data_IF_911001275990
#
_entry.id   IF_911001275990
#
_cell.length_a   1.000
_cell.length_b   1.000
_cell.length_c   1.000
_cell.angle_alpha   90.00
_cell.angle_beta   90.00
_cell.angle_gamma   90.00
#
_symmetry.space_group_name_H-M   'P 1'
#
loop_
_entity.id
_entity.type
_entity.pdbx_description
1 polymer ?
#
# COMPACT_ATOMS: atom_id res chain seq x y z
N UNK A 1 -49.13 -44.58 -11.14
CA UNK A 1 -50.50 -44.28 -11.77
C UNK A 1 -51.04 -43.66 -11.10
N UNK A 2 -50.99 -42.33 -10.90
CA UNK A 2 -51.52 -41.53 -11.69
C UNK A 2 -52.63 -41.03 -11.12
N UNK A 3 -53.09 -39.37 -10.77
CA UNK A 3 -52.44 -38.14 -11.51
C UNK A 3 -53.32 -37.01 -10.24
N UNK A 4 -52.31 -36.21 -9.47
CA UNK A 4 -52.61 -35.04 -10.20
C UNK A 4 -53.52 -33.98 -10.67
N UNK A 5 -53.66 -32.49 -9.97
CA UNK A 5 -53.73 -31.11 -10.22
C UNK A 5 -54.49 -30.78 -11.13
N UNK A 6 -55.60 -29.99 -10.61
CA UNK A 6 -56.00 -28.64 -11.41
C UNK A 6 -56.75 -28.02 -10.28
N UNK A 7 -56.74 -26.49 -9.62
CA UNK A 7 -56.64 -25.59 -10.76
C UNK A 7 -57.62 -24.19 -10.45
N UNK A 8 -57.63 -22.98 -10.28
CA UNK A 8 -58.61 -22.12 -10.64
C UNK A 8 -59.35 -22.35 -8.76
N UNK A 9 -59.51 -20.96 -8.05
CA UNK A 9 -58.93 -19.57 -8.14
C UNK A 9 -60.54 -19.14 -8.93
N UNK A 10 -60.81 -17.81 -8.06
CA UNK A 10 -61.86 -17.02 -8.14
C UNK A 10 -63.14 -16.98 -8.01
N UNK A 11 -63.91 -16.26 -7.30
CA UNK A 11 -63.74 -14.92 -6.69
C UNK A 11 -64.62 -14.55 -6.14
N UNK A 12 -64.96 -13.50 -5.43
CA UNK A 12 -66.03 -12.53 -5.08
C UNK A 12 -67.22 -12.44 -3.75
N UNK A 13 -66.90 -11.55 -2.60
CA UNK A 13 -68.11 -10.95 -2.16
C UNK A 13 -67.92 -11.99 -0.50
N UNK A 14 -68.30 -11.23 0.72
CA UNK A 14 -68.38 -10.02 1.40
C UNK A 14 -68.28 -9.70 2.36
N UNK A 15 -67.38 -8.94 3.06
CA UNK A 15 -68.20 -8.13 4.78
C UNK A 15 -66.74 -8.22 5.27
N UNK A 16 -66.23 -7.14 5.80
CA UNK A 16 -66.12 -6.19 6.49
C UNK A 16 -65.31 -7.27 7.84
N UNK A 17 -64.24 -7.36 8.28
CA UNK A 17 -64.15 -6.31 9.56
C UNK A 17 -62.54 -5.64 9.49
N UNK A 18 -62.26 -4.69 9.77
CA UNK A 18 -60.75 -3.81 9.80
C UNK A 18 -60.75 -3.87 11.07
N UNK A 19 -59.20 -4.62 11.14
CA UNK A 19 -58.58 -4.51 12.38
C UNK A 19 -57.51 -3.87 11.59
N UNK A 20 -57.24 -2.50 12.36
CA UNK A 20 -55.66 -1.46 12.47
C UNK A 20 -54.47 -2.16 12.73
N UNK A 21 -53.98 -2.81 10.96
CA UNK A 21 -52.53 -2.97 11.60
C UNK A 21 -51.66 -1.13 12.13
N UNK A 22 -50.97 -1.43 12.57
CA UNK A 22 -49.73 -0.04 12.75
C UNK A 22 -49.18 -0.21 12.05
N UNK A 23 -48.86 -0.04 11.18
CA UNK A 23 -47.20 0.13 10.76
C UNK A 23 -46.72 1.24 11.33
N UNK A 24 -45.75 0.22 12.32
CA UNK A 24 -44.91 1.41 13.12
C UNK A 24 -43.51 1.91 11.84
N UNK A 25 -43.59 2.88 11.00
CA UNK A 25 -42.82 3.26 10.29
C UNK A 25 -41.71 3.75 11.38
N UNK A 26 -40.18 2.97 10.80
CA UNK A 26 -39.68 3.39 11.77
C UNK A 26 -38.40 4.43 11.19
N UNK A 27 -38.59 5.43 11.53
CA UNK A 27 -37.90 6.85 10.96
C UNK A 27 -36.49 6.40 11.67
N UNK A 28 -34.94 5.69 10.60
CA UNK A 28 -33.82 5.71 10.82
C UNK A 28 -33.49 7.03 10.73
N UNK A 29 -33.76 7.66 11.80
CA UNK A 29 -32.83 8.71 12.10
C UNK A 29 -31.18 8.80 11.40
N UNK A 30 -30.59 8.88 10.41
CA UNK A 30 -29.25 8.58 10.55
C UNK A 30 -28.51 9.85 11.10
N UNK A 31 -27.84 9.27 12.44
CA UNK A 31 -27.53 10.34 13.17
C UNK A 31 -25.84 9.83 12.70
N UNK A 32 -25.71 11.27 11.68
CA UNK A 32 -24.09 11.00 11.40
C UNK A 32 -23.71 11.75 12.85
N UNK A 33 -22.64 10.76 13.28
CA UNK A 33 -21.78 10.98 14.46
C UNK A 33 -20.81 11.54 13.80
N UNK A 34 -20.64 12.63 13.45
CA UNK A 34 -19.12 13.47 13.24
C UNK A 34 -18.31 13.21 14.03
N UNK A 35 -17.49 12.02 14.47
CA UNK A 35 -16.84 11.88 15.16
C UNK A 35 -15.59 12.97 14.53
N UNK A 36 -15.30 14.11 15.05
CA UNK A 36 -14.08 15.12 15.51
C UNK A 36 -13.28 14.99 15.87
N UNK A 37 -12.36 13.60 15.39
CA UNK A 37 -11.34 13.14 16.18
C UNK A 37 -10.15 14.00 15.96
N UNK A 38 -10.43 14.96 17.07
CA UNK A 38 -9.08 16.10 16.78
C UNK A 38 -8.07 15.10 16.58
N UNK A 39 -7.23 15.40 15.48
CA UNK A 39 -5.64 15.07 15.30
C UNK A 39 -5.25 14.78 16.66
N UNK A 40 -4.34 13.75 16.45
CA UNK A 40 -3.88 13.96 18.37
C UNK A 40 -2.28 14.77 18.03
N UNK A 41 -2.41 16.06 18.13
CA UNK A 41 -1.34 16.66 18.66
C UNK A 41 -0.08 15.14 19.38
N UNK A 42 0.71 15.56 18.62
CA UNK A 42 2.10 14.30 19.36
C UNK A 42 2.45 14.79 20.46
N UNK A 43 2.14 13.85 21.92
CA UNK A 43 2.56 14.72 22.65
C UNK A 43 4.21 15.19 23.01
N UNK A 44 4.09 15.96 23.24
CA UNK A 44 5.31 16.67 23.18
C UNK A 44 6.33 16.13 23.56
N UNK A 45 7.31 15.81 22.54
CA UNK A 45 8.17 14.97 23.14
C UNK A 45 9.73 15.88 23.54
N UNK A 46 10.60 14.94 23.73
CA UNK A 46 11.58 15.49 25.06
C UNK A 46 12.21 17.04 24.38
N UNK A 47 12.57 18.23 24.66
CA UNK A 47 12.75 19.48 24.35
C UNK A 47 13.81 18.92 23.09
N UNK A 48 13.48 19.62 21.99
CA UNK A 48 14.43 19.51 21.22
C UNK A 48 16.38 19.99 21.29
N UNK A 49 17.06 19.40 21.06
CA UNK A 49 18.17 20.43 21.01
C UNK A 49 18.76 20.95 20.38
N UNK A 50 19.35 22.25 21.15
CA UNK A 50 19.02 23.61 19.99
C UNK A 50 19.96 23.52 18.52
N UNK A 51 20.45 22.31 18.39
CA UNK A 51 21.17 22.20 17.46
C UNK A 51 20.06 21.50 15.95
N UNK A 52 19.00 21.44 16.67
CA UNK A 52 17.71 20.44 16.38
C UNK A 52 16.53 21.40 15.64
N UNK A 53 15.48 21.17 14.38
CA UNK A 53 14.41 21.99 13.93
C UNK A 53 13.53 20.92 13.35
N UNK A 54 12.56 21.14 13.84
CA UNK A 54 11.25 20.46 13.50
C UNK A 54 11.06 21.33 12.63
N UNK A 55 10.82 20.36 11.21
CA UNK A 55 9.97 21.00 10.26
C UNK A 55 8.40 20.03 10.18
N UNK A 56 7.31 20.94 10.19
CA UNK A 56 6.22 20.17 10.03
C UNK A 56 5.78 19.27 8.82
N UNK A 57 5.27 18.53 9.54
CA UNK A 57 4.31 17.25 7.76
C UNK A 57 4.14 18.71 6.46
N UNK A 58 4.40 18.50 4.97
CA UNK A 58 4.30 19.17 3.91
C UNK A 58 5.56 20.41 4.04
N UNK A 59 5.85 21.06 4.97
CA UNK A 59 6.84 21.99 4.79
C UNK A 59 8.12 21.50 3.93
N UNK A 60 8.71 22.42 3.48
CA UNK A 60 10.07 21.99 2.27
C UNK A 60 10.96 21.60 3.31
N UNK A 61 12.11 20.89 2.88
CA UNK A 61 13.19 20.46 3.35
C UNK A 61 13.80 21.05 2.80
N UNK A 62 15.33 21.42 2.71
CA UNK A 62 16.27 22.30 2.81
C UNK A 62 17.43 20.84 1.80
N UNK A 63 16.51 20.15 1.05
CA UNK A 63 17.08 19.09 -0.35
C UNK A 63 16.58 18.81 -1.35
N UNK A 64 16.52 18.88 -2.26
CA UNK A 64 15.88 18.34 -3.65
C UNK A 64 15.61 16.72 -3.54
N UNK A 65 14.29 16.23 -4.28
CA UNK A 65 13.68 15.03 -4.06
C UNK A 65 14.83 14.29 -4.89
N UNK A 66 15.38 14.38 -5.92
CA UNK A 66 16.09 13.75 -6.40
C UNK A 66 17.21 13.52 -5.60
N UNK A 67 17.71 13.75 -4.85
CA UNK A 67 19.24 13.64 -3.77
C UNK A 67 18.06 13.02 -2.90
N UNK A 68 16.66 12.32 -2.48
CA UNK A 68 16.12 11.69 -1.31
C UNK A 68 15.86 10.28 -2.21
N UNK A 69 14.43 10.46 -2.81
CA UNK A 69 13.58 9.86 -2.75
C UNK A 69 12.97 9.24 -4.46
N UNK A 70 13.57 10.14 -5.27
CA UNK A 70 13.03 10.56 -6.66
C UNK A 70 13.64 9.90 -7.85
N UNK A 71 13.03 9.48 -8.80
CA UNK A 71 14.49 9.45 -9.89
C UNK A 71 15.21 10.52 -10.21
N UNK A 72 15.62 10.77 -10.19
CA UNK A 72 16.62 11.95 -11.01
C UNK A 72 15.96 12.88 -12.33
N UNK A 73 14.94 11.96 -13.47
CA UNK A 73 14.85 11.82 -14.58
C UNK A 73 13.27 12.71 -14.42
N UNK A 74 12.65 12.12 -13.24
CA UNK A 74 11.38 12.72 -13.41
C UNK A 74 11.36 14.60 -12.79
N UNK A 75 10.31 15.54 -13.39
CA UNK A 75 10.43 16.83 -13.98
C UNK A 75 10.19 16.89 -12.85
N UNK A 76 9.28 16.42 -11.55
CA UNK A 76 9.47 16.58 -10.46
C UNK A 76 10.69 16.95 -9.43
N UNK A 77 11.34 16.55 -9.89
CA UNK A 77 12.57 15.95 -9.33
C UNK A 77 13.93 17.24 -8.85
N UNK A 78 13.41 18.27 -9.90
CA UNK A 78 14.45 19.76 -9.34
C UNK A 78 13.57 20.43 -8.15
N UNK A 79 12.46 20.00 -7.29
CA UNK A 79 11.39 20.27 -6.37
C UNK A 79 12.07 20.16 -4.76
N UNK A 80 12.14 20.98 -4.12
CA UNK A 80 12.30 20.67 -2.56
C UNK A 80 11.81 19.24 -2.64
N UNK A 81 12.43 18.55 -1.43
CA UNK A 81 11.69 17.08 -0.87
C UNK A 81 10.95 18.37 0.27
N UNK A 82 9.51 17.52 0.61
CA UNK A 82 9.03 17.87 1.69
C UNK A 82 8.86 16.37 2.74
N UNK A 83 8.51 17.41 4.08
CA UNK A 83 8.55 16.65 5.57
C UNK A 83 7.26 15.35 5.73
N UNK A 84 7.59 14.12 5.54
CA UNK A 84 6.31 13.51 5.20
C UNK A 84 5.41 13.86 6.77
N UNK A 85 4.05 12.94 6.76
CA UNK A 85 2.75 13.33 7.66
C UNK A 85 3.55 13.14 9.37
N UNK A 86 4.83 12.65 9.49
CA UNK A 86 5.16 12.74 11.06
C UNK A 86 6.12 14.21 11.17
N UNK A 87 6.54 14.82 10.27
CA UNK A 87 7.37 15.66 10.19
C UNK A 87 8.94 14.81 10.46
N UNK A 88 9.93 16.03 10.19
CA UNK A 88 11.02 15.95 10.55
C UNK A 88 11.80 16.14 11.62
N UNK A 89 12.97 16.11 11.73
CA UNK A 89 13.90 16.69 12.60
C UNK A 89 14.84 17.02 11.64
N UNK A 90 15.35 18.44 11.31
CA UNK A 90 16.56 18.04 11.13
C UNK A 90 18.27 18.96 12.27
N UNK A 91 18.64 18.07 11.78
CA UNK A 91 20.18 18.21 12.97
C UNK A 91 21.09 19.26 11.95
N UNK A 92 21.47 19.90 12.09
CA UNK A 92 22.29 21.20 11.52
C UNK A 92 23.76 20.29 11.61
N UNK A 93 24.31 20.46 12.70
CA UNK A 93 25.96 20.22 12.75
C UNK A 93 26.53 19.22 12.05
N UNK A 94 25.31 17.79 11.58
CA UNK A 94 25.68 16.57 11.07
C UNK A 94 25.15 17.07 9.61
N UNK A 95 24.25 17.49 9.41
CA UNK A 95 23.56 18.03 7.79
C UNK A 95 22.47 16.62 7.83
N UNK A 96 21.79 16.30 8.55
CA UNK A 96 20.77 15.06 8.92
C UNK A 96 19.15 15.75 8.66
N UNK A 97 18.37 14.75 8.49
CA UNK A 97 17.25 14.93 8.97
C UNK A 97 16.94 13.44 10.00
N UNK A 98 16.25 13.04 10.68
CA UNK A 98 15.76 12.21 11.34
C UNK A 98 14.24 12.02 11.25
N UNK A 99 13.84 11.04 11.11
CA UNK A 99 12.64 10.51 11.06
C UNK A 99 12.37 9.88 12.34
N UNK A 100 11.24 10.29 13.16
CA UNK A 100 11.01 9.85 14.33
C UNK A 100 10.21 8.36 14.32
N UNK A 101 10.50 7.70 15.19
CA UNK A 101 9.98 6.29 14.82
C UNK A 101 8.06 6.52 15.43
N UNK A 102 7.67 6.48 14.53
CA UNK A 102 6.25 6.31 15.46
C UNK A 102 5.69 5.14 16.20
N UNK A 103 4.45 5.97 16.94
CA UNK A 103 4.06 4.90 17.46
C UNK A 103 3.43 3.54 16.80
N UNK A 104 4.06 2.63 17.05
CA UNK A 104 3.66 1.01 16.77
C UNK A 104 2.03 0.93 17.07
N UNK A 105 1.67 0.36 15.35
CA UNK A 105 0.25 -0.29 15.30
C UNK A 105 -0.36 -0.80 16.88
N UNK A 106 -1.44 -0.91 17.17
CA UNK A 106 -1.81 -1.62 18.68
C UNK A 106 -2.26 -2.83 18.10
N UNK A 107 -2.36 -4.10 18.94
CA UNK A 107 -3.23 -5.06 18.66
C UNK A 107 -2.29 -6.47 17.67
N UNK A 108 -3.35 -6.81 16.84
CA UNK A 108 -2.70 -7.91 16.09
C UNK A 108 -1.64 -7.10 14.84
N UNK A 109 -0.58 -7.93 14.32
CA UNK A 109 0.24 -8.01 13.73
C UNK A 109 -0.84 -7.34 12.40
N UNK A 110 -0.29 -5.99 11.93
CA UNK A 110 -0.92 -5.39 10.93
C UNK A 110 0.28 -5.66 9.35
N UNK A 111 -0.48 -5.47 8.46
CA UNK A 111 -0.24 -5.49 6.79
C UNK A 111 -1.22 -4.74 6.13
N UNK A 112 -0.24 -3.90 5.65
CA UNK A 112 -0.85 -3.11 4.08
C UNK A 112 -0.64 -3.95 3.05
N UNK A 113 -1.83 -4.41 2.40
CA UNK A 113 -1.77 -5.36 0.87
C UNK A 113 -2.68 -3.62 -0.29
N UNK A 114 -1.40 -3.22 -0.70
CA UNK A 114 -1.84 -2.49 -1.85
C UNK A 114 -2.58 -3.10 -2.73
N UNK A 115 -3.74 -2.58 -3.59
CA UNK A 115 -3.63 -3.20 -4.79
C UNK A 115 -3.56 -2.36 -6.28
N UNK A 116 -2.51 -2.88 -7.13
CA UNK A 116 -1.82 -2.03 -8.17
C UNK A 116 -3.32 -0.99 -9.04
N UNK A 117 -3.34 0.14 -9.16
CA UNK A 117 -4.35 0.21 -10.34
C UNK A 117 -5.56 0.73 -9.65
N UNK A 118 -6.01 0.14 -8.83
CA UNK A 118 -7.34 -0.32 -7.94
C UNK A 118 -7.66 1.28 -7.89
N UNK A 119 -8.74 1.78 -8.21
CA UNK A 119 -9.51 3.03 -7.38
C UNK A 119 -8.40 3.86 -7.59
N UNK A 120 -7.37 4.08 -9.18
CA UNK A 120 -6.94 4.79 -9.82
C UNK A 120 -7.44 6.30 -10.21
N UNK A 121 -8.60 6.36 -10.34
CA UNK A 121 -9.51 7.88 -10.26
C UNK A 121 -10.04 8.45 -9.26
N UNK A 122 -9.60 7.88 -7.88
CA UNK A 122 -9.69 8.55 -6.95
C UNK A 122 -8.26 8.90 -6.41
N UNK A 123 -7.44 9.33 -6.65
CA UNK A 123 -6.48 9.64 -6.08
C UNK A 123 -6.20 11.12 -5.75
N UNK A 124 -5.11 11.35 -4.56
CA UNK A 124 -4.98 12.59 -4.70
C UNK A 124 -4.51 13.96 -5.11
N UNK A 125 -4.30 15.49 -5.28
CA UNK A 125 -4.18 15.87 -6.26
C UNK A 125 -2.14 15.54 -6.34
N UNK A 126 -1.75 15.74 -5.43
CA UNK A 126 -0.32 14.95 -5.54
C UNK A 126 0.07 14.10 -6.55
N UNK A 127 -1.00 13.07 -6.59
CA UNK A 127 -0.52 11.83 -7.20
C UNK A 127 -1.81 11.93 -8.98
N UNK A 128 -1.73 12.80 -9.30
CA UNK A 128 -2.83 13.38 -10.44
C UNK A 128 -2.03 12.77 -11.64
N UNK A 129 -0.66 12.70 -11.81
CA UNK A 129 0.12 11.70 -12.77
C UNK A 129 -0.19 10.60 -13.17
N UNK A 130 -0.81 10.11 -11.66
CA UNK A 130 -1.53 8.21 -11.57
C UNK A 130 -2.26 7.99 -12.03
N UNK A 131 -3.43 8.62 -12.02
CA UNK A 131 -4.47 8.90 -12.95
C UNK A 131 -4.64 8.28 -14.70
N UNK A 132 -3.49 8.40 -15.51
CA UNK A 132 -3.89 7.91 -16.24
C UNK A 132 -2.87 6.12 -16.61
N UNK A 133 -2.39 5.79 -15.45
CA UNK A 133 -1.40 4.77 -15.50
C UNK A 133 -2.52 3.71 -14.37
N UNK A 134 -3.45 3.13 -15.64
CA UNK A 134 -4.54 2.45 -15.32
C UNK A 134 -3.97 1.15 -15.26
N UNK A 135 -2.91 0.70 -15.18
CA UNK A 135 -2.11 -0.98 -15.16
C UNK A 135 -2.53 -1.32 -16.65
N UNK A 136 -1.75 -2.75 -16.91
CA UNK A 136 -1.54 -3.58 -17.88
C UNK A 136 -2.77 -4.20 -18.24
N UNK A 137 -3.03 -4.37 -20.00
CA UNK A 137 -4.18 -4.88 -20.50
C UNK A 137 -3.39 -6.16 -21.46
N UNK A 138 -3.85 -7.05 -21.16
CA UNK A 138 -3.66 -8.15 -22.24
C UNK A 138 -4.52 -9.32 -22.63
N UNK A 139 -4.76 -9.22 -23.87
CA UNK A 139 -6.16 -9.58 -24.75
C UNK A 139 -7.01 -9.34 -23.35
N UNK A 140 -8.21 -10.25 -23.08
CA UNK A 140 -9.33 -9.45 -21.83
C UNK A 140 -9.18 -9.89 -20.75
N UNK A 141 -7.59 -9.79 -20.31
CA UNK A 141 -7.24 -9.62 -19.04
C UNK A 141 -6.64 -8.42 -18.43
N UNK A 142 -6.83 -7.74 -17.49
CA UNK A 142 -6.67 -6.28 -16.88
C UNK A 142 -5.94 -6.82 -15.40
N UNK A 143 -4.91 -5.82 -15.57
CA UNK A 143 -4.11 -5.98 -14.52
C UNK A 143 -4.24 -5.57 -12.78
N UNK A 144 -5.18 -4.68 -13.17
CA UNK A 144 -6.29 -4.31 -12.05
C UNK A 144 -7.28 -5.31 -11.20
N UNK A 145 -7.60 -6.25 -11.94
CA UNK A 145 -8.54 -7.29 -11.69
C UNK A 145 -7.62 -8.59 -11.11
N UNK A 146 -6.47 -9.12 -11.51
CA UNK A 146 -5.50 -10.14 -11.22
C UNK A 146 -5.32 -9.32 -9.79
N UNK A 147 -4.16 -8.16 -9.45
CA UNK A 147 -3.79 -7.87 -8.25
C UNK A 147 -5.04 -7.88 -7.18
N UNK A 148 -6.44 -7.58 -7.96
CA UNK A 148 -7.81 -7.37 -6.42
C UNK A 148 -7.65 -8.66 -6.07
N UNK A 149 -8.04 -9.74 -6.90
CA UNK A 149 -8.11 -11.11 -7.13
C UNK A 149 -7.38 -11.44 -5.61
N UNK A 150 -5.93 -11.40 -6.44
CA UNK A 150 -5.18 -12.30 -5.12
C UNK A 150 -4.69 -11.63 -3.81
N UNK A 151 -4.73 -9.80 -4.14
CA UNK A 151 -4.89 -9.39 -2.80
C UNK A 151 -6.29 -10.04 -1.89
N UNK A 152 -7.15 -10.04 -2.33
CA UNK A 152 -8.06 -10.73 -1.25
C UNK A 152 -7.91 -11.89 -0.64
N UNK A 153 -7.68 -12.99 -1.55
CA UNK A 153 -6.91 -14.22 -1.07
C UNK A 153 -5.75 -13.80 -0.45
N UNK A 154 -4.82 -13.56 -0.29
CA UNK A 154 -3.93 -12.96 0.69
C UNK A 154 -4.28 -12.69 1.76
N UNK A 155 -5.28 -11.31 2.08
CA UNK A 155 -5.66 -10.97 3.04
C UNK A 155 -6.55 -11.80 3.62
N UNK A 156 -7.42 -13.21 2.98
CA UNK A 156 -8.50 -14.05 3.45
C UNK A 156 -6.85 -15.03 4.68
N UNK A 157 -6.47 -15.23 3.91
CA UNK A 157 -5.22 -15.97 4.34
C UNK A 157 -4.41 -15.84 5.61
N UNK A 158 -4.24 -14.36 5.45
CA UNK A 158 -3.65 -13.45 6.55
C UNK A 158 -4.12 -13.28 8.00
N UNK A 159 -5.38 -13.02 7.67
CA UNK A 159 -6.73 -12.55 8.87
C UNK A 159 -7.00 -14.15 9.40
N UNK A 160 -7.25 -15.59 8.56
CA UNK A 160 -6.81 -16.85 9.33
C UNK A 160 -5.72 -16.94 10.28
N UNK A 161 -4.82 -16.37 10.37
CA UNK A 161 -3.57 -16.18 10.95
C UNK A 161 -3.41 -15.64 12.07
N UNK A 162 -4.45 -14.33 11.88
CA UNK A 162 -5.24 -13.28 13.09
C UNK A 162 -3.91 -11.78 12.63
N UNK A 163 -3.79 -12.06 11.37
CA UNK A 163 -3.22 -10.60 11.50
C UNK A 163 -4.44 -9.60 10.72
N UNK A 164 -4.26 -8.22 10.99
CA UNK A 164 -5.07 -7.21 10.76
C UNK A 164 -4.66 -6.95 9.14
N UNK A 165 -5.37 -6.83 8.32
CA UNK A 165 -5.31 -6.62 6.70
C UNK A 165 -5.70 -5.72 6.42
N UNK A 166 -5.21 -4.56 5.92
CA UNK A 166 -5.97 -3.24 5.57
C UNK A 166 -5.09 -3.40 3.55
N UNK A 167 -6.57 -3.86 3.07
CA UNK A 167 -6.18 -3.94 1.51
C UNK A 167 -6.51 -2.20 1.06
N UNK A 168 -5.90 -2.09 0.50
CA UNK A 168 -5.44 -0.24 0.23
C UNK A 168 -5.56 -0.56 -1.40
N UNK A 169 -6.37 0.69 -2.07
CA UNK A 169 -6.37 1.43 -3.30
C UNK A 169 -5.11 1.93 -3.64
N UNK A 170 -4.64 2.72 -5.02
CA UNK A 170 -3.70 2.94 -5.03
C UNK A 170 -3.37 4.40 -3.96
N UNK A 171 -4.24 4.61 -3.80
CA UNK A 171 -4.21 5.69 -2.79
C UNK A 171 -4.05 5.00 -1.28
N UNK A 172 -2.94 5.22 -0.90
CA UNK A 172 -2.36 4.83 0.96
C UNK A 172 -2.55 5.79 1.28
N UNK A 173 -2.87 5.70 2.95
CA UNK A 173 -3.20 6.71 3.93
C UNK A 173 -2.08 7.14 4.37
N UNK A 174 -1.74 8.59 4.20
CA UNK A 174 -0.66 9.35 4.85
C UNK A 174 -0.32 8.86 5.96
N UNK A 175 1.27 8.71 5.41
CA UNK A 175 2.05 8.29 6.56
C UNK A 175 1.88 7.06 7.18
N UNK A 176 1.36 6.02 6.32
CA UNK A 176 0.58 4.37 6.77
C UNK A 176 1.65 3.83 7.39
N UNK A 177 1.29 3.51 8.52
CA UNK A 177 1.96 2.65 9.36
C UNK A 177 1.60 1.42 9.47
N UNK A 178 2.52 0.34 9.62
CA UNK A 178 1.83 -0.99 9.49
C UNK A 178 3.30 -2.32 9.82
N UNK A 179 3.25 -3.16 10.35
CA UNK A 179 4.30 -4.13 10.50
C UNK A 179 4.46 -4.67 9.18
N UNK A 180 4.26 -4.34 8.23
CA UNK A 180 4.42 -4.75 6.67
C UNK A 180 3.82 -4.24 5.84
N UNK A 181 4.31 -3.64 4.44
CA UNK A 181 3.50 -2.84 3.06
C UNK A 181 4.07 -3.53 2.64
N UNK A 182 3.22 -4.29 1.70
CA UNK A 182 2.86 -4.85 -0.30
C UNK A 182 2.49 -4.46 -0.93
N UNK A 183 3.02 -3.88 -2.18
CA UNK A 183 1.93 -3.79 -3.14
C UNK A 183 2.36 -4.77 -3.87
N UNK A 184 0.83 -4.99 -4.98
CA UNK A 184 0.80 -6.11 -5.64
C UNK A 184 0.75 -5.60 -7.56
N UNK A 185 1.35 -5.65 -8.28
CA UNK A 185 1.27 -5.24 -9.49
C UNK A 185 1.33 -6.69 -10.19
N UNK A 186 1.16 -6.31 -11.63
CA UNK A 186 1.50 -7.58 -12.58
C UNK A 186 1.43 -7.04 -13.87
N UNK A 187 3.03 -7.10 -14.00
CA UNK A 187 3.74 -6.33 -15.58
C UNK A 187 3.54 -6.66 -16.80
N UNK A 188 3.61 -6.08 -17.89
CA UNK A 188 3.75 -6.47 -19.57
C UNK A 188 5.08 -5.97 -19.74
N UNK A 189 5.20 -6.76 -20.72
CA UNK A 189 6.45 -6.02 -21.53
C UNK A 189 6.01 -5.29 -23.14
N UNK A 190 4.79 -5.42 -23.32
CA UNK A 190 3.72 -5.38 -24.26
C UNK A 190 4.06 -5.85 -25.31
N UNK A 191 5.40 -6.72 -25.36
CA UNK A 191 5.43 -7.46 -27.11
C UNK A 191 5.40 -9.21 -26.49
N UNK A 192 5.10 -9.70 -24.91
CA UNK A 192 4.99 -11.27 -24.76
C UNK A 192 6.53 -11.99 -24.65
N UNK A 193 8.05 -11.37 -24.58
CA UNK A 193 9.20 -11.85 -24.53
C UNK A 193 9.81 -12.07 -23.15
N UNK A 194 9.05 -11.68 -22.10
CA UNK A 194 9.44 -11.27 -20.62
C UNK A 194 8.60 -12.26 -20.22
N UNK A 195 9.38 -13.32 -19.10
CA UNK A 195 8.75 -13.79 -17.86
C UNK A 195 9.41 -13.97 -16.99
N UNK A 196 8.49 -14.33 -15.32
CA UNK A 196 8.98 -14.03 -14.34
C UNK A 196 8.85 -12.98 -13.06
N UNK A 197 8.68 -13.11 -11.99
CA UNK A 197 8.22 -12.26 -11.22
C UNK A 197 9.17 -11.11 -10.50
N UNK A 198 9.10 -10.10 -10.06
CA UNK A 198 10.29 -9.18 -9.93
C UNK A 198 9.72 -8.70 -8.79
N UNK A 199 10.50 -7.92 -7.98
CA UNK A 199 10.51 -7.22 -6.75
C UNK A 199 11.54 -6.29 -6.27
N UNK A 200 10.84 -5.13 -6.12
CA UNK A 200 11.36 -3.98 -5.40
C UNK A 200 11.41 -3.36 -3.75
N UNK A 201 12.44 -2.48 -3.27
CA UNK A 201 12.19 -1.42 -2.41
C UNK A 201 12.75 -0.27 -2.72
N UNK A 202 12.06 0.67 -1.95
CA UNK A 202 13.16 2.03 -1.90
C UNK A 202 14.22 2.42 -1.12
N UNK A 203 15.00 3.12 -1.05
CA UNK A 203 15.91 3.77 -0.59
C UNK A 203 15.57 4.64 0.51
N UNK A 204 16.43 4.57 1.69
CA UNK A 204 16.06 5.77 2.37
C UNK A 204 14.97 5.79 3.32
N UNK A 205 14.89 4.03 3.77
CA UNK A 205 14.08 3.55 4.93
C UNK A 205 14.57 3.10 5.96
N UNK A 206 13.95 2.07 6.72
CA UNK A 206 14.13 0.82 7.69
C UNK A 206 15.26 -0.10 7.15
N UNK A 207 15.56 -0.52 7.94
CA UNK A 207 16.80 -1.81 7.79
C UNK A 207 16.17 -2.87 7.30
N UNK A 208 14.33 -3.08 7.21
CA UNK A 208 14.07 -4.62 7.12
C UNK A 208 13.48 -5.12 5.78
N UNK A 209 13.43 -3.78 4.74
CA UNK A 209 12.99 -4.31 3.49
C UNK A 209 13.68 -5.05 2.63
N UNK A 210 15.04 -5.06 3.14
CA UNK A 210 15.76 -6.60 2.58
C UNK A 210 15.26 -7.52 2.82
N UNK A 211 15.11 -7.88 4.36
CA UNK A 211 14.47 -9.22 4.96
C UNK A 211 13.02 -9.75 4.14
N UNK A 212 12.36 -8.53 4.51
CA UNK A 212 10.96 -8.70 3.61
C UNK A 212 11.00 -8.59 2.08
N UNK A 213 11.89 -8.49 1.37
CA UNK A 213 11.59 -8.97 0.15
C UNK A 213 12.42 -10.35 0.17
N UNK A 214 13.51 -10.59 0.88
CA UNK A 214 13.84 -11.72 0.74
C UNK A 214 13.18 -12.78 0.99
N UNK A 215 12.34 -12.56 1.78
CA UNK A 215 11.22 -13.69 2.17
C UNK A 215 9.71 -13.70 1.89
N UNK A 216 9.61 -12.77 1.08
CA UNK A 216 8.58 -13.23 0.38
C UNK A 216 9.27 -13.14 -1.10
N UNK A 217 10.27 -13.29 -1.61
CA UNK A 217 10.61 -13.83 -2.47
C UNK A 217 10.70 -15.08 -2.24
N UNK A 218 11.42 -15.99 -1.51
CA UNK A 218 11.63 -17.54 -1.18
C UNK A 218 10.43 -17.53 -1.52
N UNK A 219 9.76 -17.17 -0.60
CA UNK A 219 8.28 -17.70 -0.67
C UNK A 219 7.34 -18.05 -1.96
N UNK A 220 6.97 -16.60 -2.48
CA UNK A 220 6.43 -16.39 -3.85
C UNK A 220 7.29 -17.44 -5.05
N UNK A 221 8.95 -17.56 -5.21
CA UNK A 221 8.77 -18.28 -6.16
C UNK A 221 8.71 -19.57 -6.23
N UNK A 222 8.62 -20.18 -5.42
CA UNK A 222 8.80 -21.30 -4.77
C UNK A 222 7.13 -22.01 -4.87
N UNK A 223 6.24 -21.02 -4.56
CA UNK A 223 4.69 -21.45 -4.88
C UNK A 223 3.97 -21.18 -6.44
N UNK A 224 4.74 -19.99 -6.87
CA UNK A 224 4.08 -20.01 -8.74
C UNK A 224 4.90 -20.50 -9.44
N UNK A 225 6.16 -21.07 -8.89
CA UNK A 225 7.52 -21.39 -10.18
C UNK A 225 8.06 -20.34 -10.49
N UNK A 226 7.58 -19.48 -10.89
CA UNK A 226 8.14 -18.74 -11.75
C UNK A 226 9.78 -18.14 -11.55
N UNK A 227 10.27 -17.68 -12.63
CA UNK A 227 11.88 -17.31 -12.20
C UNK A 227 11.98 -15.92 -11.38
N UNK A 228 12.81 -15.38 -10.70
CA UNK A 228 12.79 -14.50 -10.34
C UNK A 228 13.90 -13.52 -11.57
N UNK A 229 13.41 -12.35 -11.90
CA UNK A 229 13.47 -11.83 -13.13
C UNK A 229 13.96 -10.40 -12.49
N UNK A 230 15.38 -10.23 -12.10
CA UNK A 230 16.06 -9.22 -11.04
C UNK A 230 16.87 -8.16 -12.26
N UNK A 231 16.85 -8.37 -13.48
CA UNK A 231 17.49 -8.30 -14.51
C UNK A 231 16.51 -6.93 -14.95
N UNK A 232 14.97 -6.69 -15.10
CA UNK A 232 14.60 -5.81 -15.44
C UNK A 232 13.54 -5.37 -14.44
N UNK A 233 14.35 -4.96 -12.66
CA UNK A 233 13.74 -4.45 -11.83
C UNK A 233 13.79 -3.26 -12.52
N UNK A 234 12.89 -2.07 -12.66
CA UNK A 234 12.88 -0.62 -12.99
C UNK A 234 13.09 0.10 -12.14
N UNK A 235 13.62 1.32 -12.77
CA UNK A 235 13.46 2.09 -11.30
C UNK A 235 12.39 3.09 -10.96
N UNK A 236 11.33 2.98 -11.81
CA UNK A 236 9.87 3.06 -10.63
C UNK A 236 9.59 2.49 -9.75
N UNK A 237 9.71 1.09 -9.98
CA UNK A 237 9.87 0.02 -8.94
C UNK A 237 10.64 0.20 -7.82
N UNK A 238 12.06 1.05 -7.75
CA UNK A 238 12.51 1.63 -7.09
C UNK A 238 12.29 2.83 -6.38
N UNK A 239 11.90 3.32 -6.92
CA UNK A 239 11.30 5.12 -6.60
C UNK A 239 9.64 5.20 -6.42
N UNK A 240 8.84 3.69 -6.42
CA UNK A 240 7.92 3.80 -6.56
C UNK A 240 7.13 4.84 -4.99
N UNK A 241 6.25 5.41 -5.50
CA UNK A 241 5.58 6.78 -5.03
C UNK A 241 5.19 6.57 -3.54
N UNK A 242 4.19 4.94 -3.07
CA UNK A 242 4.41 4.39 -1.41
C UNK A 242 5.57 4.54 -0.74
N UNK A 243 6.72 4.33 -1.54
CA UNK A 243 8.30 4.29 -0.68
C UNK A 243 8.32 5.61 -0.57
N UNK A 244 7.74 6.79 -1.50
CA UNK A 244 8.68 7.99 -1.76
C UNK A 244 8.12 9.04 -0.54
N UNK A 245 8.78 8.83 0.85
CA UNK A 245 7.83 9.64 1.80
C UNK A 245 8.42 11.09 1.62
N UNK A 246 9.64 11.45 0.76
CA UNK A 246 10.29 12.72 0.96
C UNK A 246 9.46 13.55 -0.10
N UNK A 247 8.36 12.72 -1.06
CA UNK A 247 7.82 13.39 -2.32
C UNK A 247 6.07 13.46 -1.88
N UNK A 248 5.83 12.61 -1.51
CA UNK A 248 4.10 12.06 -1.21
C UNK A 248 3.50 11.98 0.48
N UNK A 249 2.83 13.14 0.49
CA UNK A 249 1.89 12.68 1.81
C UNK A 249 1.42 11.62 1.97
N UNK A 250 0.62 10.87 1.13
CA UNK A 250 -0.10 9.46 0.66
C UNK A 250 1.65 8.67 0.20
N UNK A 251 2.28 8.56 1.33
CA UNK A 251 3.30 7.65 1.20
C UNK A 251 3.56 6.50 2.48
N UNK A 252 3.90 5.64 2.17
CA UNK A 252 4.02 4.78 3.44
C UNK A 252 5.20 5.36 4.61
N UNK A 253 4.82 5.36 6.26
CA UNK A 253 5.76 5.69 6.84
C UNK A 253 7.18 5.18 6.83
N UNK A 254 8.55 5.75 6.59
CA UNK A 254 9.69 4.92 6.58
C UNK A 254 10.36 3.71 7.46
N UNK A 255 9.37 3.77 8.26
CA UNK A 255 9.58 2.76 9.55
C UNK A 255 8.64 1.24 8.63
N UNK A 256 7.95 1.72 8.05
CA UNK A 256 7.12 0.38 7.54
C UNK A 256 7.89 -0.27 6.58
N UNK A 257 8.01 -1.21 6.79
CA UNK A 257 8.83 -2.18 5.91
C UNK A 257 8.00 -2.39 4.93
N UNK A 258 8.42 -2.18 3.22
CA UNK A 258 7.53 -2.23 2.46
C UNK A 258 8.12 -2.53 1.13
N UNK A 259 7.41 -3.41 0.06
CA UNK A 259 8.00 -3.91 -1.16
C UNK A 259 7.16 -3.55 -1.73
N UNK A 260 7.33 -3.66 -3.37
CA UNK A 260 6.62 -3.92 -4.66
C UNK A 260 6.94 -5.36 -5.09
N UNK A 261 5.58 -6.03 -5.73
CA UNK A 261 5.95 -7.30 -5.65
C UNK A 261 5.20 -7.19 -7.08
N UNK A 262 6.07 -7.33 -8.93
CA UNK A 262 5.02 -7.75 -10.16
C UNK A 262 5.43 -8.91 -10.29
N UNK A 263 4.22 -9.94 -10.05
CA UNK A 263 3.86 -11.52 -9.89
C UNK A 263 4.03 -12.04 -10.41
N UNK A 264 4.56 -11.29 -12.30
CA UNK A 264 4.32 -12.06 -13.18
C UNK A 264 4.38 -11.19 -14.10
N UNK A 265 4.32 -11.96 -15.74
CA UNK A 265 4.02 -11.07 -16.88
C UNK A 265 2.83 -11.52 -17.40
N UNK A 266 1.75 -10.31 -17.32
CA UNK A 266 0.53 -10.61 -18.16
C UNK A 266 0.68 -10.99 -19.59
N UNK A 267 1.93 -10.55 -20.30
CA UNK A 267 1.91 -10.43 -21.83
C UNK A 267 2.58 -11.79 -21.63
N UNK A 268 3.00 -12.31 -21.22
CA UNK A 268 3.67 -13.81 -21.23
C UNK A 268 2.71 -14.90 -21.49
N UNK A 269 2.50 -15.52 -22.14
CA UNK A 269 1.57 -16.81 -22.55
C UNK A 269 1.69 -18.41 -21.55
N UNK A 270 3.14 -17.99 -20.72
CA UNK A 270 3.93 -18.95 -19.68
C UNK A 270 3.23 -18.32 -18.51
N UNK A 271 3.34 -17.26 -18.21
CA UNK A 271 2.62 -16.73 -17.10
C UNK A 271 1.17 -16.22 -16.91
N UNK A 272 1.01 -16.01 -17.63
CA UNK A 272 -0.56 -15.48 -17.61
C UNK A 272 -1.40 -16.59 -17.69
N UNK A 273 -1.03 -17.46 -17.20
CA UNK A 273 -2.36 -18.83 -16.90
C UNK A 273 -1.92 -18.94 -15.04
N UNK A 274 -0.82 -18.44 -15.22
CA UNK A 274 -0.72 -18.49 -13.51
C UNK A 274 -0.95 -17.45 -12.66
N UNK A 275 -0.98 -16.63 -13.28
CA UNK A 275 -1.70 -15.29 -13.08
C UNK A 275 -3.07 -15.07 -13.03
N UNK A 276 -3.88 -15.82 -13.84
CA UNK A 276 -5.46 -16.37 -13.67
C UNK A 276 -6.02 -17.24 -12.85
N UNK A 277 -5.08 -18.35 -13.24
CA UNK A 277 -6.13 -19.27 -12.68
C UNK A 277 -5.67 -20.36 -11.45
N UNK A 278 -4.31 -19.52 -11.13
CA UNK A 278 -3.40 -20.53 -10.29
C UNK A 278 -3.62 -19.75 -8.96
N UNK A 279 -4.37 -18.55 -8.95
CA UNK A 279 -4.51 -17.41 -7.79
C UNK A 279 -3.86 -17.91 -6.78
N UNK A 280 -4.81 -18.86 -5.68
CA UNK A 280 -4.70 -19.57 -4.74
C UNK A 280 -2.89 -20.12 -4.59
N UNK A 281 -2.20 -20.58 -5.34
CA UNK A 281 -0.63 -20.57 -5.43
C UNK A 281 -0.24 -19.41 -5.20
N UNK A 282 -0.63 -18.81 -5.38
CA UNK A 282 0.10 -16.94 -5.55
C UNK A 282 -0.18 -16.25 -4.49
N UNK A 283 -1.16 -16.73 -3.87
CA UNK A 283 -1.75 -16.51 -2.22
C UNK A 283 -0.93 -16.57 -1.50
N UNK A 284 -0.79 -17.75 -1.74
CA UNK A 284 -0.62 -18.79 -0.30
C UNK A 284 0.79 -18.16 -0.59
N UNK A 285 1.89 -17.87 -1.46
CA UNK A 285 3.31 -17.98 -1.74
C UNK A 285 3.38 -16.36 -0.98
N UNK A 286 2.54 -15.57 -1.03
CA UNK A 286 3.04 -14.13 -0.68
C UNK A 286 2.58 -14.35 1.10
N UNK A 287 1.41 -15.05 1.14
CA UNK A 287 0.99 -14.93 2.54
C UNK A 287 1.70 -15.77 3.59
N UNK A 288 2.64 -16.45 3.23
CA UNK A 288 3.80 -17.52 3.69
C UNK A 288 5.02 -16.58 3.72
N UNK A 289 5.33 -16.01 2.63
CA UNK A 289 6.34 -14.75 2.64
C UNK A 289 6.57 -13.90 4.03
N UNK A 290 5.13 -13.44 3.91
CA UNK A 290 4.51 -12.30 4.94
C UNK A 290 4.95 -12.89 6.19
N UNK A 291 4.10 -14.32 6.45
CA UNK A 291 4.21 -14.68 8.15
C UNK A 291 5.56 -15.01 8.30
N UNK A 292 6.15 -15.42 8.16
CA UNK A 292 7.72 -15.83 7.91
C UNK A 292 8.56 -14.25 8.19
N UNK A 293 8.28 -13.27 6.94
CA UNK A 293 9.09 -11.79 7.85
C UNK A 293 8.54 -11.30 9.12
N UNK A 294 6.81 -11.85 9.44
CA UNK A 294 6.59 -11.09 10.81
C UNK A 294 7.31 -11.90 11.76
N UNK A 295 7.51 -12.98 11.66
CA UNK A 295 7.96 -13.86 12.93
C UNK A 295 9.51 -13.26 13.36
N UNK A 296 10.37 -13.58 12.41
CA UNK A 296 11.07 -13.29 12.29
C UNK A 296 11.90 -11.64 12.45
N UNK A 297 11.00 -10.55 12.47
CA UNK A 297 11.19 -9.22 12.47
C UNK A 297 9.89 -8.91 13.57
N UNK A 298 10.31 -9.28 14.89
CA UNK A 298 9.50 -8.72 15.62
C UNK A 298 9.29 -6.75 15.67
N UNK A 299 7.46 -6.73 15.99
CA UNK A 299 7.40 -5.33 16.01
C UNK A 299 8.37 -4.59 16.51
N UNK A 300 8.73 -4.50 17.62
CA UNK A 300 9.59 -3.83 19.20
C UNK A 300 10.98 -3.11 17.73
N UNK A 301 11.41 -3.65 17.11
CA UNK A 301 12.66 -4.33 16.03
C UNK A 301 12.10 -2.95 15.56
N UNK A 302 10.98 -3.45 14.55
CA UNK A 302 10.70 -2.25 13.42
C UNK A 302 10.76 -0.45 13.91
N UNK A 303 10.28 -0.37 14.66
CA UNK A 303 9.90 1.11 15.72
C UNK A 303 10.85 1.07 16.33
N UNK A 304 12.04 0.18 17.07
CA UNK A 304 13.06 0.70 17.95
C UNK A 304 13.63 2.09 17.99
N UNK A 305 14.31 2.55 16.43
CA UNK A 305 15.26 3.46 16.36
C UNK A 305 14.38 4.25 15.53
N UNK A 306 15.05 5.85 15.49
CA UNK A 306 14.64 6.96 14.17
C UNK A 306 15.59 6.55 13.55
N UNK A 307 15.21 6.62 12.02
CA UNK A 307 15.76 6.27 11.00
C UNK A 307 16.95 7.83 10.45
N UNK A 308 17.78 7.85 10.49
CA UNK A 308 18.80 9.15 10.23
C UNK A 308 19.00 8.83 8.87
N UNK A 309 18.86 10.29 7.78
CA UNK A 309 19.09 10.43 6.34
C UNK A 309 20.11 11.21 6.47
N UNK A 310 21.37 11.07 6.10
CA UNK A 310 22.42 11.82 6.28
C UNK A 310 22.14 12.97 4.49
N UNK A 311 22.05 14.10 4.57
CA UNK A 311 22.17 15.03 3.34
C UNK A 311 22.94 15.44 2.95
N UNK A 312 23.24 15.03 1.13
CA UNK A 312 24.55 15.95 0.29
C UNK A 312 24.96 16.81 1.18
N UNK A 313 26.24 17.15 1.06
CA UNK A 313 26.78 18.65 1.85
C UNK A 313 26.19 19.18 0.75
N UNK A 314 25.66 20.76 1.00
CA UNK A 314 24.91 21.55 0.35
C UNK A 314 26.22 21.94 -0.78
N UNK A 315 25.66 22.07 -1.74
CA UNK A 315 26.78 22.61 -2.90
C UNK A 315 27.67 24.07 -3.14
N UNK A 316 28.67 23.91 -3.36
CA UNK A 316 29.70 25.16 -2.51
C UNK A 316 29.05 26.53 -3.07
N UNK A 317 28.48 27.67 -2.15
CA UNK A 317 28.18 28.35 -2.42
C UNK A 317 28.68 29.33 -3.90
N UNK A 318 28.07 29.27 -4.66
CA UNK A 318 28.63 30.13 -5.84
C UNK A 318 27.75 31.57 -5.50
N UNK A 319 28.72 32.02 -4.47
CA UNK A 319 28.88 33.48 -4.08
C UNK A 319 30.15 34.01 -5.03
N UNK A 320 29.62 35.30 -5.78
CA UNK A 320 30.71 36.09 -6.76
C UNK A 320 31.29 36.85 -5.69
#
# INVERSE_FOLDING_TARGET
>A
MASRTAQAEVALERHRDVRRVRIAVTLVCSVLVACQGAIPIPAQGSPLNPDETFIPAGAPLPVLQSSLTSDPTDDDSFKPAIAPPGGVILRHSTNTIILRAPSPPLGARRIGIQVGHWKIDEVPAEQDKLRAQTGATWEDVHEVDVNLDVARKVAALLRRQGVTVDLLPATIPPGYVADAFLALHADSDGVGELSGFKMAHGPLRGPFEDRLLADVKDAYGKASGLSYDGAHVSVDMTYYYPFNWGRFQHATSAHTPAAILEMGYLSSDDDRPILTDEQDKLASGIADGLLRFLVDTPRAQIFKDDIVVTLPAPAPSSSP
#
